data_IF_829562897448
#
_entry.id   IF_829562897448
#
_cell.length_a   1.000
_cell.length_b   1.000
_cell.length_c   1.000
_cell.angle_alpha   90.00
_cell.angle_beta   90.00
_cell.angle_gamma   90.00
#
_symmetry.space_group_name_H-M   'P 1'
#
loop_
_entity.id
_entity.type
_entity.pdbx_description
1 polymer ?
#
# COMPACT_ATOMS: atom_id res chain seq x y z
N UNK A 1 -44.63 -40.86 -29.51
CA UNK A 1 -45.92 -39.94 -29.09
C UNK A 1 -44.86 -39.84 -27.81
N UNK A 2 -44.44 -38.70 -27.52
CA UNK A 2 -43.51 -38.15 -26.67
C UNK A 2 -43.59 -36.51 -26.28
N UNK A 3 -44.39 -36.05 -25.25
CA UNK A 3 -44.13 -34.74 -25.31
C UNK A 3 -43.82 -34.11 -24.34
N UNK A 4 -42.96 -33.77 -25.24
CA UNK A 4 -42.01 -32.44 -24.38
C UNK A 4 -43.27 -31.21 -23.34
N UNK A 5 -42.44 -31.08 -22.24
CA UNK A 5 -43.03 -30.42 -21.16
C UNK A 5 -42.01 -28.93 -20.97
N UNK A 6 -42.80 -27.87 -21.57
CA UNK A 6 -42.32 -26.30 -21.22
C UNK A 6 -42.23 -25.76 -20.41
N UNK A 7 -41.37 -25.71 -19.64
CA UNK A 7 -41.39 -24.86 -18.08
C UNK A 7 -41.81 -23.55 -18.61
N UNK A 8 -42.53 -22.63 -17.19
CA UNK A 8 -42.76 -21.64 -17.79
C UNK A 8 -41.62 -20.65 -17.11
N UNK A 9 -41.47 -19.76 -17.98
CA UNK A 9 -40.54 -18.54 -17.27
C UNK A 9 -40.86 -17.38 -16.64
N UNK A 10 -39.98 -17.54 -15.61
CA UNK A 10 -40.65 -16.78 -14.15
C UNK A 10 -40.68 -14.78 -14.84
N UNK A 11 -41.43 -14.44 -14.90
CA UNK A 11 -41.48 -12.89 -14.82
C UNK A 11 -40.32 -12.41 -13.88
N UNK A 12 -38.96 -11.63 -14.66
CA UNK A 12 -38.04 -10.69 -14.19
C UNK A 12 -38.79 -9.10 -13.38
N UNK A 13 -38.97 -9.20 -12.23
CA UNK A 13 -39.73 -8.44 -11.08
C UNK A 13 -38.47 -7.28 -10.87
N UNK A 14 -38.60 -6.89 -12.19
CA UNK A 14 -37.78 -5.08 -11.80
C UNK A 14 -38.61 -4.17 -11.24
N UNK A 15 -38.73 -3.78 -10.19
CA UNK A 15 -39.06 -2.43 -10.04
C UNK A 15 -39.23 -2.48 -8.36
N UNK A 16 -38.45 -2.09 -7.40
CA UNK A 16 -38.48 -1.56 -6.09
C UNK A 16 -37.61 -0.05 -6.17
N UNK A 17 -38.02 0.86 -6.06
CA UNK A 17 -37.67 2.10 -5.91
C UNK A 17 -37.74 2.05 -4.35
N UNK A 18 -37.04 1.60 -3.62
CA UNK A 18 -36.71 2.06 -2.14
C UNK A 18 -36.56 3.40 -1.93
N UNK A 19 -37.86 4.17 -1.57
CA UNK A 19 -37.59 4.96 -0.98
C UNK A 19 -37.11 5.01 0.24
N UNK A 20 -35.64 5.49 0.43
CA UNK A 20 -34.69 5.93 1.23
C UNK A 20 -35.44 7.32 1.88
N UNK A 21 -35.92 6.95 3.02
CA UNK A 21 -36.19 8.31 3.72
C UNK A 21 -35.12 9.08 3.78
N UNK A 22 -35.45 10.09 4.32
CA UNK A 22 -34.30 11.27 4.57
C UNK A 22 -33.51 10.82 5.29
N UNK A 23 -32.10 9.99 5.50
CA UNK A 23 -31.42 9.81 7.04
C UNK A 23 -30.97 11.62 7.87
N UNK A 24 -31.79 11.40 8.68
CA UNK A 24 -31.95 12.26 9.74
C UNK A 24 -30.49 12.82 10.28
N UNK A 25 -29.51 14.16 9.89
CA UNK A 25 -28.49 14.41 9.53
C UNK A 25 -28.28 14.98 11.19
N UNK A 26 -28.78 14.93 11.77
CA UNK A 26 -28.67 15.54 13.24
C UNK A 26 -27.79 15.12 14.21
N UNK A 27 -27.44 13.75 14.30
CA UNK A 27 -26.28 13.01 14.78
C UNK A 27 -25.01 12.63 14.49
N UNK A 28 -24.32 13.71 13.62
CA UNK A 28 -22.82 13.81 13.14
C UNK A 28 -22.09 14.07 14.44
N UNK A 29 -22.44 14.89 15.19
CA UNK A 29 -21.47 15.69 16.32
C UNK A 29 -20.43 14.15 17.27
N UNK A 30 -20.42 13.12 16.67
CA UNK A 30 -18.99 12.49 16.84
C UNK A 30 -17.52 12.97 16.54
N UNK A 31 -16.57 12.71 17.48
CA UNK A 31 -15.56 13.16 16.91
C UNK A 31 -15.19 12.66 15.43
N UNK A 32 -14.91 13.54 14.32
CA UNK A 32 -15.03 12.83 12.92
C UNK A 32 -13.50 11.90 13.10
N UNK A 33 -13.61 10.42 12.36
CA UNK A 33 -12.78 9.72 12.16
C UNK A 33 -12.21 10.02 10.77
N UNK A 34 -10.98 10.22 10.61
CA UNK A 34 -10.21 10.29 9.33
C UNK A 34 -10.02 9.09 8.57
N UNK A 35 -10.37 9.61 7.61
CA UNK A 35 -10.46 8.18 6.68
C UNK A 35 -9.25 8.35 5.98
N UNK A 36 -8.81 6.97 5.30
CA UNK A 36 -7.88 6.63 4.53
C UNK A 36 -8.26 5.61 3.43
N UNK A 37 -7.91 5.74 1.92
CA UNK A 37 -7.84 4.72 0.81
C UNK A 37 -6.99 4.10 1.02
N UNK A 38 -6.72 2.47 0.47
CA UNK A 38 -5.39 1.66 -0.05
C UNK A 38 -5.90 0.95 -1.33
N UNK A 39 -4.96 1.51 -2.26
CA UNK A 39 -5.06 1.06 -3.98
C UNK A 39 -3.87 -0.20 -3.82
N UNK A 40 -4.38 -1.33 -3.46
CA UNK A 40 -3.41 -2.11 -3.67
C UNK A 40 -4.03 -4.02 -3.24
N UNK A 41 -2.84 -4.60 -4.04
CA UNK A 41 -3.06 -6.05 -3.75
C UNK A 41 -3.69 -6.62 -2.72
N UNK A 42 -4.94 -7.72 -2.76
CA UNK A 42 -5.40 -8.52 -1.66
C UNK A 42 -4.60 -9.39 -1.55
N UNK A 43 -3.25 -10.04 0.00
CA UNK A 43 -2.85 -10.82 0.08
C UNK A 43 -3.61 -11.79 0.91
N UNK A 44 -3.52 -13.28 0.51
CA UNK A 44 -4.49 -14.10 1.09
C UNK A 44 -4.65 -14.48 2.51
N UNK A 45 -3.22 -14.55 2.91
CA UNK A 45 -2.74 -15.19 4.25
C UNK A 45 -2.86 -13.98 5.45
N UNK A 46 -3.15 -12.42 4.92
CA UNK A 46 -3.10 -11.58 6.10
C UNK A 46 -2.00 -10.99 6.05
N UNK A 47 -0.76 -11.33 5.56
CA UNK A 47 1.00 -10.58 6.05
C UNK A 47 1.06 -9.70 5.43
N UNK A 48 0.38 -9.34 4.55
CA UNK A 48 0.79 -8.02 3.49
C UNK A 48 -0.21 -7.71 2.71
N UNK A 49 -0.29 -6.83 1.62
CA UNK A 49 -1.01 -5.71 1.02
C UNK A 49 -1.95 -5.31 1.59
N UNK A 50 -3.50 -5.29 0.90
CA UNK A 50 -4.59 -4.51 1.78
C UNK A 50 -4.79 -4.72 3.06
N UNK A 51 -4.58 -6.31 3.05
CA UNK A 51 -5.02 -6.40 4.20
C UNK A 51 -3.83 -5.98 5.87
N UNK A 52 -2.43 -5.74 5.37
CA UNK A 52 -1.60 -5.05 6.17
C UNK A 52 -2.44 -3.55 6.56
N UNK A 53 -2.43 -3.19 5.01
CA UNK A 53 -2.74 -1.55 5.19
C UNK A 53 -4.06 -1.03 5.96
N UNK A 54 -5.09 -2.02 5.82
CA UNK A 54 -6.39 -1.80 6.63
C UNK A 54 -5.93 -2.18 7.90
N UNK A 55 -5.54 -3.04 8.40
CA UNK A 55 -5.17 -3.39 10.23
C UNK A 55 -4.13 -2.46 10.70
N UNK A 56 -3.35 -1.54 9.59
CA UNK A 56 -2.72 -0.94 9.67
C UNK A 56 -3.34 0.57 10.15
N UNK A 57 -3.91 1.00 9.72
CA UNK A 57 -4.86 2.20 9.38
C UNK A 57 -6.00 1.72 10.61
N UNK A 58 -6.68 0.32 11.05
CA UNK A 58 -7.35 0.73 12.12
C UNK A 58 -6.63 0.65 14.03
N UNK A 59 -5.33 0.25 13.45
CA UNK A 59 -4.59 0.65 14.85
C UNK A 59 -4.20 1.71 15.34
N UNK A 60 -3.81 2.26 14.17
CA UNK A 60 -3.61 3.57 14.41
C UNK A 60 -4.76 4.66 14.45
N UNK A 61 -6.19 4.43 14.47
CA UNK A 61 -7.55 4.79 14.89
C UNK A 61 -8.08 5.91 13.51
N UNK A 62 -7.49 5.43 12.35
CA UNK A 62 -8.01 5.63 11.10
C UNK A 62 -8.98 4.59 10.14
N UNK A 63 -10.08 5.34 10.18
CA UNK A 63 -11.11 4.25 8.79
C UNK A 63 -10.50 3.84 7.64
N UNK A 64 -10.15 2.82 7.43
CA UNK A 64 -9.43 2.15 6.24
C UNK A 64 -10.45 2.05 5.06
N UNK A 65 -10.34 2.29 4.47
CA UNK A 65 -10.90 1.83 2.64
C UNK A 65 -10.38 1.24 1.97
N UNK A 66 -10.46 0.43 0.66
CA UNK A 66 -9.43 -0.66 0.11
C UNK A 66 -10.34 -0.64 -1.40
N UNK A 67 -9.91 -0.57 -2.43
CA UNK A 67 -9.80 -0.55 -3.98
C UNK A 67 -8.65 -1.42 -4.57
N UNK A 68 -9.00 -3.29 -4.44
CA UNK A 68 -8.03 -4.38 -4.59
C UNK A 68 -7.93 -3.81 -6.26
N UNK A 69 -6.63 -3.95 -6.59
CA UNK A 69 -5.73 -4.00 -7.61
C UNK A 69 -5.18 -5.90 -8.01
N UNK A 70 -5.28 -6.14 -7.70
CA UNK A 70 -5.24 -7.87 -7.72
C UNK A 70 -5.24 -8.70 -6.65
N UNK A 71 -5.63 -9.82 -6.63
CA UNK A 71 -5.62 -10.79 -5.58
C UNK A 71 -4.39 -11.97 -5.67
N UNK A 72 -3.40 -11.81 -4.83
CA UNK A 72 -2.29 -13.21 -4.55
C UNK A 72 -2.50 -14.07 -3.52
N UNK A 73 -2.47 -15.49 -3.76
CA UNK A 73 -2.27 -16.10 -3.12
C UNK A 73 -1.17 -17.24 -2.92
N UNK A 74 -0.57 -17.96 -2.04
CA UNK A 74 0.77 -19.07 -2.36
C UNK A 74 0.31 -20.28 -2.36
N UNK A 75 1.29 -20.99 -3.44
CA UNK A 75 1.25 -22.35 -3.51
C UNK A 75 1.79 -23.07 -2.59
N UNK A 76 0.88 -23.97 -1.60
CA UNK A 76 1.75 -24.63 -0.74
C UNK A 76 2.09 -25.94 -1.25
N UNK A 77 1.90 -26.10 -2.33
CA UNK A 77 2.39 -27.55 -3.21
C UNK A 77 3.22 -27.20 -3.96
N UNK A 78 4.28 -26.07 -4.55
CA UNK A 78 4.93 -25.48 -5.21
C UNK A 78 5.87 -24.28 -4.64
N UNK A 79 6.50 -24.92 -3.54
CA UNK A 79 7.60 -23.95 -2.65
C UNK A 79 6.90 -22.49 -2.06
N UNK A 80 6.03 -22.16 -1.73
CA UNK A 80 4.98 -21.00 -1.88
C UNK A 80 4.83 -19.94 -3.00
N UNK A 81 5.28 -20.46 -4.24
CA UNK A 81 5.08 -19.32 -5.14
C UNK A 81 3.72 -18.77 -5.10
N UNK A 82 3.81 -17.47 -5.98
CA UNK A 82 2.47 -16.77 -5.55
C UNK A 82 2.12 -17.27 -6.97
N UNK A 83 0.47 -17.20 -6.65
CA UNK A 83 -0.65 -17.01 -7.63
C UNK A 83 -0.95 -15.49 -7.84
N UNK A 84 -1.28 -15.17 -8.61
CA UNK A 84 -1.47 -13.92 -9.19
C UNK A 84 -2.59 -13.50 -10.34
N UNK A 85 -3.70 -12.67 -9.74
CA UNK A 85 -4.51 -12.76 -10.51
C UNK A 85 -5.24 -11.08 -10.54
N UNK A 86 -5.17 -9.94 -11.28
CA UNK A 86 -5.63 -8.82 -11.80
C UNK A 86 -6.92 -8.63 -11.69
N UNK A 87 -7.21 -7.77 -10.94
CA UNK A 87 -8.47 -7.44 -10.58
C UNK A 87 -9.04 -6.67 -12.32
N UNK A 88 -10.03 -6.48 -12.76
CA UNK A 88 -10.56 -5.82 -14.19
C UNK A 88 -10.27 -4.54 -14.04
N UNK A 89 -10.03 -3.59 -14.45
CA UNK A 89 -9.41 -2.71 -14.63
C UNK A 89 -10.34 -1.51 -14.22
N UNK A 90 -11.91 -1.80 -15.24
CA UNK A 90 -13.28 -0.76 -14.75
C UNK A 90 -13.55 -1.13 -13.20
N UNK A 91 -13.34 -2.52 -12.38
CA UNK A 91 -13.42 -2.56 -11.53
C UNK A 91 -12.66 -2.21 -10.71
N UNK A 92 -11.46 -1.87 -11.20
CA UNK A 92 -10.75 -0.75 -10.07
C UNK A 92 -11.11 0.36 -9.72
N UNK A 93 -11.47 1.27 -10.59
CA UNK A 93 -11.97 1.97 -11.26
C UNK A 93 -13.40 2.35 -10.49
N UNK A 94 -14.31 1.64 -10.47
CA UNK A 94 -15.60 1.55 -9.91
C UNK A 94 -15.58 1.26 -8.23
N UNK A 95 -14.64 0.94 -7.74
CA UNK A 95 -14.47 0.52 -6.20
C UNK A 95 -13.70 2.40 -5.92
N UNK A 96 -12.57 2.70 -6.38
CA UNK A 96 -12.25 4.09 -6.30
C UNK A 96 -13.27 4.91 -6.19
N UNK A 97 -14.13 5.29 -7.26
CA UNK A 97 -15.48 6.09 -7.31
C UNK A 97 -16.22 5.82 -6.38
N UNK A 98 -16.42 4.44 -6.02
CA UNK A 98 -17.36 4.14 -4.68
C UNK A 98 -17.07 4.96 -3.52
N UNK A 99 -15.87 4.57 -3.55
CA UNK A 99 -14.65 4.82 -2.25
C UNK A 99 -14.93 6.31 -1.73
N UNK A 100 -14.42 7.37 -2.95
CA UNK A 100 -14.57 8.77 -2.42
C UNK A 100 -15.92 9.25 -3.04
N UNK A 101 -16.75 8.63 -3.27
CA UNK A 101 -18.10 9.56 -3.18
C UNK A 101 -18.77 9.12 -2.46
N UNK A 102 -18.36 7.78 -1.05
CA UNK A 102 -19.17 7.89 0.25
C UNK A 102 -17.92 8.39 1.11
N UNK A 103 -16.78 8.43 1.52
CA UNK A 103 -15.91 9.69 2.10
C UNK A 103 -15.43 10.51 1.32
N UNK A 104 -15.33 11.57 2.68
CA UNK A 104 -14.06 12.93 1.94
C UNK A 104 -12.81 12.13 2.72
N UNK A 105 -12.16 12.00 0.97
CA UNK A 105 -10.72 11.14 1.39
C UNK A 105 -9.75 11.42 0.98
N UNK A 106 -8.52 12.52 1.37
CA UNK A 106 -7.99 13.19 0.85
C UNK A 106 -6.36 12.45 0.81
N UNK A 107 -6.52 11.52 1.59
CA UNK A 107 -4.93 10.87 1.29
C UNK A 107 -5.01 9.25 1.42
N UNK A 108 -4.56 8.91 0.11
CA UNK A 108 -4.57 7.56 -0.75
C UNK A 108 -2.78 7.24 -0.25
N UNK A 109 -2.84 5.58 -0.22
CA UNK A 109 -1.73 4.97 -0.48
C UNK A 109 -2.07 3.78 -1.53
N UNK A 110 -0.79 4.31 -2.43
CA UNK A 110 -0.66 3.30 -3.40
C UNK A 110 0.31 1.88 -3.19
N UNK A 111 -0.01 0.78 -3.23
CA UNK A 111 0.44 -0.53 -2.58
C UNK A 111 1.03 -1.08 -4.43
N UNK A 112 0.84 -2.73 -4.19
CA UNK A 112 1.09 -3.37 -5.35
C UNK A 112 0.06 -3.06 -6.91
N UNK A 113 0.74 -2.53 -7.64
CA UNK A 113 -0.76 -2.47 -8.46
C UNK A 113 -0.49 -3.52 -9.42
N UNK A 114 0.58 -4.09 -10.29
CA UNK A 114 0.76 -6.06 -10.58
C UNK A 114 0.51 -5.66 -11.96
N UNK A 115 0.47 -4.75 -13.04
CA UNK A 115 0.22 -4.87 -14.19
C UNK A 115 0.15 -3.26 -15.25
N UNK A 116 0.85 -3.26 -16.22
CA UNK A 116 0.48 -1.59 -16.12
C UNK A 116 -0.52 -0.82 -17.08
N UNK A 117 -1.56 -2.05 -17.56
CA UNK A 117 -3.08 -1.80 -17.23
C UNK A 117 -3.91 -0.47 -16.42
N UNK A 118 -3.47 -1.68 -15.07
CA UNK A 118 -3.74 -1.39 -13.98
C UNK A 118 -3.26 0.17 -13.44
N UNK A 119 -1.76 -0.07 -13.94
CA UNK A 119 -1.45 0.83 -13.20
C UNK A 119 -1.97 2.36 -14.24
N UNK A 120 -2.44 2.24 -15.18
CA UNK A 120 -2.63 3.09 -16.57
C UNK A 120 -3.96 3.92 -15.59
N UNK A 121 -4.97 3.10 -15.19
CA UNK A 121 -6.52 2.81 -14.75
C UNK A 121 -6.26 3.95 -13.05
N UNK A 122 -5.33 3.48 -12.46
CA UNK A 122 -5.10 4.05 -10.97
C UNK A 122 -4.71 5.64 -11.45
N UNK A 123 -3.47 5.68 -12.16
CA UNK A 123 -3.06 7.13 -12.53
C UNK A 123 -4.20 7.92 -13.05
N UNK A 124 -5.02 7.47 -14.18
CA UNK A 124 -6.16 8.31 -14.77
C UNK A 124 -7.25 8.52 -13.18
N UNK A 125 -7.73 7.67 -12.70
CA UNK A 125 -8.33 8.03 -11.08
C UNK A 125 -7.32 8.66 -10.29
N UNK A 126 -6.49 8.59 -10.28
CA UNK A 126 -5.51 9.95 -9.40
C UNK A 126 -5.88 11.20 -9.89
N UNK A 127 -5.49 11.49 -11.37
CA UNK A 127 -5.85 12.67 -11.84
C UNK A 127 -6.89 13.42 -11.54
N UNK A 128 -7.53 12.53 -11.60
CA UNK A 128 -9.21 13.12 -11.64
C UNK A 128 -9.30 13.48 -10.18
N UNK A 129 -8.89 13.52 -9.40
CA UNK A 129 -9.67 13.35 -8.00
C UNK A 129 -7.83 14.34 -7.23
N UNK A 130 -8.45 15.36 -6.28
CA UNK A 130 -7.68 16.14 -5.44
C UNK A 130 -7.07 15.62 -3.98
N UNK A 131 -6.59 14.47 -4.07
CA UNK A 131 -6.01 14.06 -3.22
C UNK A 131 -4.59 14.67 -3.27
N UNK A 132 -4.50 15.21 -1.37
CA UNK A 132 -3.70 16.28 -0.84
C UNK A 132 -1.69 15.01 -0.68
N UNK A 133 -2.58 13.83 0.05
CA UNK A 133 -1.33 13.25 -0.02
C UNK A 133 -1.30 11.98 -0.45
N UNK A 134 -0.11 11.86 -1.49
CA UNK A 134 -0.48 9.96 -2.17
C UNK A 134 0.70 9.38 -1.77
N UNK A 135 0.99 8.67 -1.11
CA UNK A 135 2.18 7.67 -0.48
C UNK A 135 1.88 6.49 -1.30
N UNK A 136 3.19 6.72 -2.20
CA UNK A 136 3.96 5.19 -2.80
C UNK A 136 4.54 4.16 -1.99
N UNK A 137 3.94 2.89 -1.50
CA UNK A 137 5.14 2.07 -1.58
C UNK A 137 5.23 1.09 -3.03
N UNK A 138 6.59 1.89 -3.39
CA UNK A 138 7.01 1.19 -5.31
C UNK A 138 7.79 0.18 -5.27
N UNK A 139 6.42 -0.68 -5.02
CA UNK A 139 6.30 -2.49 -5.59
C UNK A 139 7.03 -2.63 -6.56
N UNK A 140 8.41 -2.47 -7.29
CA UNK A 140 9.04 -3.04 -8.38
C UNK A 140 9.02 -3.85 -9.11
N UNK A 141 9.22 -4.88 -8.01
CA UNK A 141 9.43 -6.67 -8.26
C UNK A 141 7.74 -6.77 -7.71
N UNK A 142 7.17 -7.37 -8.74
CA UNK A 142 5.90 -7.92 -8.69
C UNK A 142 6.39 -9.64 -8.74
N UNK A 143 6.44 -9.96 -7.43
CA UNK A 143 7.01 -11.67 -7.28
C UNK A 143 6.04 -12.37 -8.13
N UNK A 144 6.41 -13.12 -8.80
CA UNK A 144 5.48 -14.63 -9.81
C UNK A 144 4.98 -14.12 -11.34
N UNK A 145 5.78 -12.58 -11.44
CA UNK A 145 5.77 -12.42 -12.65
C UNK A 145 6.76 -12.93 -13.77
N UNK A 146 6.60 -12.53 -15.00
CA UNK A 146 7.89 -13.09 -16.31
C UNK A 146 8.89 -11.54 -15.97
N UNK A 147 9.64 -11.96 -16.51
CA UNK A 147 11.08 -10.52 -16.16
C UNK A 147 11.06 -9.60 -17.12
N UNK A 148 10.15 -9.54 -18.37
CA UNK A 148 10.07 -8.67 -19.46
C UNK A 148 8.54 -7.62 -19.06
N UNK A 149 7.55 -8.83 -18.32
CA UNK A 149 6.28 -7.91 -17.60
C UNK A 149 6.45 -6.99 -16.39
N UNK A 150 7.13 -8.15 -16.14
CA UNK A 150 8.25 -6.42 -14.32
C UNK A 150 8.36 -5.57 -14.90
N UNK A 151 9.50 -5.71 -16.03
CA UNK A 151 10.06 -4.29 -16.35
C UNK A 151 8.67 -3.41 -16.94
N UNK A 152 8.21 -3.80 -17.69
CA UNK A 152 6.81 -2.88 -18.13
C UNK A 152 6.21 -2.12 -17.45
N UNK A 153 5.83 -3.19 -15.99
CA UNK A 153 5.38 -2.77 -14.70
C UNK A 153 6.64 -1.33 -14.05
N UNK A 154 7.28 -1.73 -13.82
CA UNK A 154 8.22 -1.05 -13.22
C UNK A 154 8.63 0.10 -14.03
N UNK A 155 8.57 0.27 -15.41
CA UNK A 155 8.31 1.51 -16.15
C UNK A 155 7.33 2.52 -16.34
N UNK A 156 6.08 1.70 -16.22
CA UNK A 156 5.07 2.51 -15.94
C UNK A 156 4.31 3.20 -14.97
N UNK A 157 5.29 2.25 -13.33
CA UNK A 157 4.97 3.11 -12.31
C UNK A 157 5.72 4.35 -11.59
N UNK A 158 7.20 4.17 -12.46
CA UNK A 158 7.93 5.02 -12.42
C UNK A 158 7.79 6.60 -13.64
N UNK A 159 6.97 6.11 -14.60
CA UNK A 159 6.71 7.08 -15.64
C UNK A 159 4.99 8.02 -15.16
N UNK A 160 3.91 7.21 -14.78
CA UNK A 160 2.70 7.49 -14.04
C UNK A 160 2.27 7.70 -12.87
N UNK A 161 2.62 7.16 -12.13
CA UNK A 161 2.36 7.04 -10.47
C UNK A 161 3.53 7.71 -9.47
N UNK A 162 4.53 7.81 -10.16
CA UNK A 162 5.51 8.24 -8.85
C UNK A 162 5.59 9.98 -9.34
N UNK A 163 5.55 10.15 -10.73
CA UNK A 163 5.03 12.02 -10.59
C UNK A 163 4.01 12.55 -9.91
N UNK A 164 2.83 11.51 -9.17
CA UNK A 164 1.79 12.04 -8.48
C UNK A 164 2.06 11.83 -7.12
N UNK A 165 2.70 11.11 -6.77
CA UNK A 165 2.87 10.72 -5.46
C UNK A 165 3.93 12.10 -4.53
N UNK A 166 3.29 12.36 -3.62
CA UNK A 166 3.69 13.03 -2.58
C UNK A 166 4.58 12.41 -1.55
N UNK A 167 4.55 11.16 -1.29
CA UNK A 167 5.71 10.72 -0.42
C UNK A 167 6.21 9.10 -1.03
N UNK A 168 7.36 8.96 -0.67
CA UNK A 168 7.61 7.67 -1.30
C UNK A 168 8.28 6.77 -0.06
N UNK A 169 8.04 5.00 -0.17
CA UNK A 169 8.36 4.33 0.58
C UNK A 169 9.75 3.25 0.28
N UNK A 170 10.70 3.64 -0.71
CA UNK A 170 11.79 2.39 -1.27
C UNK A 170 12.23 1.78 -0.81
N UNK A 171 12.04 0.63 -0.15
CA UNK A 171 13.28 -0.44 -0.01
C UNK A 171 14.46 0.05 -0.27
N UNK A 172 15.67 -1.08 -0.07
CA UNK A 172 17.25 -0.65 -0.16
C UNK A 172 17.15 -0.84 -2.09
N UNK A 173 16.02 -2.21 -2.48
CA UNK A 173 16.48 -2.19 -3.82
C UNK A 173 15.69 -1.23 -4.70
N UNK A 174 14.61 -0.76 -4.37
CA UNK A 174 14.03 0.13 -4.64
C UNK A 174 14.51 1.48 -5.11
N UNK A 175 15.41 1.37 -3.81
CA UNK A 175 15.95 2.94 -3.50
C UNK A 175 17.45 3.17 -4.42
N UNK A 176 17.93 1.84 -5.06
CA UNK A 176 19.01 1.77 -5.64
C UNK A 176 18.09 2.12 -6.99
N UNK A 177 17.28 1.89 -6.89
CA UNK A 177 16.90 1.26 -8.82
C UNK A 177 16.23 3.08 -9.33
N UNK A 178 15.74 3.60 -8.07
CA UNK A 178 14.85 4.82 -8.18
C UNK A 178 15.95 5.81 -8.41
N UNK A 179 17.18 5.83 -7.36
CA UNK A 179 18.47 7.18 -7.42
C UNK A 179 19.29 6.90 -8.36
N UNK A 180 19.01 5.64 -9.47
CA UNK A 180 20.15 5.49 -10.08
C UNK A 180 21.73 5.40 -10.22
N UNK A 181 22.07 4.87 -9.00
CA UNK A 181 23.11 4.77 -8.24
C UNK A 181 23.23 3.15 -8.66
N UNK A 182 24.91 3.16 -8.34
CA UNK A 182 25.35 1.15 -9.02
C UNK A 182 25.49 0.75 -8.01
N UNK A 183 25.69 1.37 -6.20
CA UNK A 183 25.66 0.87 -5.07
C UNK A 183 24.96 1.48 -4.25
N UNK A 184 24.27 0.67 -2.97
CA UNK A 184 23.81 1.26 -1.65
C UNK A 184 24.53 0.28 -0.53
N UNK A 185 25.63 0.51 0.26
CA UNK A 185 26.27 0.03 0.95
C UNK A 185 26.76 0.22 2.17
N UNK A 186 26.37 1.70 2.75
CA UNK A 186 26.21 2.69 4.08
C UNK A 186 24.61 3.50 4.24
N UNK A 187 24.73 4.09 5.45
CA UNK A 187 23.51 4.91 5.59
C UNK A 187 24.22 5.76 4.53
N UNK A 188 24.66 6.33 4.40
CA UNK A 188 25.04 7.44 3.71
C UNK A 188 25.08 7.56 2.35
N UNK A 189 25.17 6.46 1.60
CA UNK A 189 24.78 5.87 0.45
C UNK A 189 23.21 5.90 0.28
N UNK A 190 22.56 5.46 1.41
CA UNK A 190 21.05 5.12 1.16
C UNK A 190 20.47 6.83 1.47
N UNK A 191 20.93 8.10 2.46
CA UNK A 191 21.06 9.45 2.37
C UNK A 191 21.12 9.72 1.01
N UNK A 192 21.89 9.77 0.58
CA UNK A 192 22.26 10.10 -1.13
C UNK A 192 21.47 9.31 -1.96
N UNK A 193 20.76 8.10 -1.95
CA UNK A 193 19.73 7.59 -2.70
C UNK A 193 18.47 8.68 -2.51
N UNK A 194 18.18 8.88 -1.19
CA UNK A 194 16.95 9.67 -0.92
C UNK A 194 16.64 10.95 -1.54
N UNK A 195 18.05 11.55 -1.63
CA UNK A 195 18.26 13.08 -2.17
C UNK A 195 18.55 12.77 -3.47
N UNK A 196 18.61 11.77 -4.26
CA UNK A 196 18.78 11.56 -5.78
C UNK A 196 17.19 11.51 -6.22
N UNK A 197 16.56 10.57 -5.33
CA UNK A 197 15.00 10.39 -5.65
C UNK A 197 13.93 11.86 -5.66
N UNK A 198 14.28 12.16 -4.35
CA UNK A 198 13.61 13.83 -4.02
C UNK A 198 13.95 14.63 -5.06
N UNK A 199 15.15 14.78 -5.69
CA UNK A 199 15.41 15.97 -6.72
C UNK A 199 14.98 15.44 -8.14
N UNK A 200 15.02 14.04 -7.82
CA UNK A 200 14.30 14.00 -9.55
C UNK A 200 12.35 13.68 -9.79
N UNK A 201 12.07 13.26 -8.51
CA UNK A 201 10.62 13.11 -8.68
C UNK A 201 9.72 14.45 -7.48
N UNK A 202 10.37 15.58 -7.31
CA UNK A 202 9.70 16.47 -6.28
C UNK A 202 8.82 15.37 -5.55
N UNK A 203 9.39 14.94 -4.46
CA UNK A 203 8.84 13.47 -3.94
C UNK A 203 9.64 13.32 -2.27
N UNK A 204 8.78 13.67 -0.80
CA UNK A 204 9.83 12.97 0.29
C UNK A 204 9.67 11.96 0.11
N UNK A 205 10.92 11.61 0.78
CA UNK A 205 11.38 10.03 0.75
C UNK A 205 11.54 9.44 2.12
N UNK A 206 11.30 8.19 2.04
CA UNK A 206 11.80 7.45 3.55
C UNK A 206 12.10 6.34 3.04
N UNK A 207 13.43 6.53 2.50
CA UNK A 207 14.65 4.97 2.21
C UNK A 207 14.53 4.29 2.79
N UNK A 208 13.99 2.98 3.28
CA UNK A 208 14.09 1.58 3.94
C UNK A 208 15.35 1.30 4.31
N UNK A 209 16.50 0.90 4.76
CA UNK A 209 17.98 -0.20 5.36
C UNK A 209 17.37 -1.18 5.03
N UNK A 210 16.59 -1.58 6.07
CA UNK A 210 16.11 -2.57 6.37
C UNK A 210 17.22 -3.33 7.38
N UNK A 211 17.23 -4.72 6.89
CA UNK A 211 18.48 -5.57 7.32
C UNK A 211 19.42 -5.94 6.53
N UNK A 212 19.35 -5.14 5.52
CA UNK A 212 20.48 -4.91 3.98
C UNK A 212 21.85 -4.54 4.79
N UNK A 213 21.83 -3.38 5.30
CA UNK A 213 22.95 -2.37 5.59
C UNK A 213 23.60 -3.42 6.92
N UNK A 214 24.97 -3.01 6.97
CA UNK A 214 25.55 -3.86 8.16
C UNK A 214 25.61 -2.36 9.55
N UNK A 215 25.55 -3.65 10.70
CA UNK A 215 25.83 -2.64 11.74
C UNK A 215 24.18 -3.33 12.53
N UNK A 216 23.80 -2.96 13.63
CA UNK A 216 23.03 -3.55 14.65
C UNK A 216 21.69 -3.09 14.66
N UNK A 217 21.97 -1.96 13.66
CA UNK A 217 20.40 -0.86 13.72
C UNK A 217 19.94 -1.05 12.68
N UNK A 218 18.50 -1.34 12.44
CA UNK A 218 18.04 -1.04 10.81
C UNK A 218 17.77 0.13 11.05
N UNK A 219 18.27 0.99 10.12
CA UNK A 219 18.49 2.50 9.75
C UNK A 219 17.37 2.45 8.46
N UNK A 220 16.40 3.67 8.52
CA UNK A 220 15.31 4.29 7.55
C UNK A 220 15.72 5.38 7.67
N UNK A 221 15.79 6.46 6.58
CA UNK A 221 16.48 7.97 6.02
C UNK A 221 15.24 8.09 5.40
N UNK A 222 14.54 9.74 6.71
CA UNK A 222 13.97 10.50 5.58
C UNK A 222 14.34 11.59 5.25
N UNK A 223 14.22 11.83 3.97
CA UNK A 223 14.34 13.10 3.27
C UNK A 223 13.21 14.20 2.51
N UNK A 224 13.15 15.41 2.86
CA UNK A 224 11.83 16.11 2.32
C UNK A 224 12.37 17.35 1.86
N UNK A 225 13.51 17.41 1.32
CA UNK A 225 14.49 18.56 0.49
C UNK A 225 15.20 19.39 1.31
N UNK A 226 14.54 19.88 2.55
CA UNK A 226 14.85 20.43 3.72
C UNK A 226 16.24 19.95 4.44
N UNK A 227 16.15 18.67 4.98
CA UNK A 227 16.27 17.89 5.97
C UNK A 227 16.37 16.13 5.75
N UNK A 228 17.60 16.15 6.19
CA UNK A 228 17.69 14.25 6.09
C UNK A 228 17.98 14.17 7.48
N UNK A 229 16.83 13.38 7.68
CA UNK A 229 17.11 12.37 9.09
C UNK A 229 17.31 10.79 9.39
N UNK A 230 18.17 10.57 10.10
CA UNK A 230 18.00 9.16 10.15
C UNK A 230 17.07 8.13 11.34
N UNK A 231 15.99 7.81 11.06
CA UNK A 231 15.40 7.05 11.92
C UNK A 231 15.71 5.48 12.13
N UNK A 232 16.72 5.74 13.35
CA UNK A 232 17.22 3.93 13.61
C UNK A 232 16.64 3.25 14.77
N UNK A 233 16.13 1.96 14.48
CA UNK A 233 15.77 0.84 15.47
C UNK A 233 16.59 -0.36 15.64
N UNK A 234 16.82 -1.09 16.64
CA UNK A 234 17.64 -2.23 16.68
C UNK A 234 17.14 -3.50 15.76
N UNK A 235 18.05 -3.77 14.97
CA UNK A 235 17.47 -5.03 14.50
C UNK A 235 17.11 -6.36 14.70
N UNK A 236 15.90 -6.89 14.61
CA UNK A 236 15.23 -7.50 15.06
C UNK A 236 15.20 -8.72 14.13
N UNK A 237 15.97 -9.68 14.49
CA UNK A 237 16.33 -10.97 13.08
C UNK A 237 17.54 -10.50 12.37
N UNK A 238 17.37 -11.95 11.58
CA UNK A 238 18.41 -11.48 10.12
C UNK A 238 17.49 -11.24 9.12
N UNK A 239 16.23 -11.59 9.15
CA UNK A 239 15.47 -11.89 7.43
C UNK A 239 14.25 -10.75 7.16
N UNK A 240 13.87 -10.86 6.36
CA UNK A 240 12.56 -9.62 6.17
C UNK A 240 11.74 -10.27 6.41
N UNK A 241 10.33 -9.62 7.52
CA UNK A 241 9.16 -10.11 7.48
C UNK A 241 8.57 -9.65 6.74
N UNK A 242 7.07 -10.83 6.30
CA UNK A 242 5.92 -10.31 5.30
C UNK A 242 4.76 -8.76 5.57
N UNK A 243 4.77 -8.00 4.83
CA UNK A 243 3.84 -6.95 5.29
C UNK A 243 4.86 -5.62 5.79
N UNK A 244 5.77 -5.73 6.30
CA UNK A 244 7.19 -4.87 6.85
C UNK A 244 7.11 -3.52 6.42
N UNK A 245 7.36 -3.29 4.79
CA UNK A 245 6.83 -2.54 3.77
C UNK A 245 5.55 -2.07 4.13
N UNK A 246 4.61 -2.95 3.36
CA UNK A 246 3.27 -1.96 3.75
C UNK A 246 2.81 -1.34 5.05
N UNK A 247 2.96 -2.28 5.91
CA UNK A 247 2.57 -2.19 7.08
C UNK A 247 3.50 -0.19 7.44
N UNK A 248 4.72 -0.08 7.21
CA UNK A 248 5.41 1.46 7.09
C UNK A 248 4.85 1.90 6.22
N UNK A 249 4.33 1.79 4.70
CA UNK A 249 3.58 3.20 4.03
C UNK A 249 2.09 3.46 4.37
N UNK A 250 1.66 2.18 5.11
CA UNK A 250 0.04 2.68 5.36
C UNK A 250 0.19 3.49 6.93
N UNK A 251 1.24 3.16 7.64
CA UNK A 251 1.39 4.05 8.76
C UNK A 251 1.37 5.84 8.52
N UNK A 252 2.91 5.65 7.63
CA UNK A 252 3.01 7.54 7.13
C UNK A 252 1.34 7.80 6.46
N UNK A 253 0.61 7.03 6.01
CA UNK A 253 -0.56 7.41 5.41
C UNK A 253 -1.63 7.50 6.45
N UNK A 254 -1.89 6.85 7.29
CA UNK A 254 -2.74 6.98 8.46
C UNK A 254 -2.53 7.96 9.56
N UNK A 255 -1.40 8.74 9.81
CA UNK A 255 -0.29 9.82 10.05
C UNK A 255 -0.97 11.04 9.51
N UNK A 256 -0.56 10.99 7.91
CA UNK A 256 -0.96 12.42 7.58
C UNK A 256 -1.95 12.52 7.11
N UNK A 257 -2.96 11.72 7.16
CA UNK A 257 -4.61 11.73 7.04
C UNK A 257 -5.36 12.58 8.34
N UNK A 258 -4.25 12.13 9.11
CA UNK A 258 -4.88 12.30 10.83
C UNK A 258 -4.11 14.15 10.79
N UNK A 259 -3.27 14.43 10.17
CA UNK A 259 -2.49 15.88 9.76
C UNK A 259 -1.56 15.88 10.16
N UNK A 260 -0.77 14.65 10.97
CA UNK A 260 0.85 14.65 11.82
C UNK A 260 1.84 15.50 10.53
N UNK A 261 2.80 16.14 10.60
CA UNK A 261 3.54 16.28 9.61
C UNK A 261 4.12 14.99 8.81
N UNK A 262 5.62 14.94 7.75
CA UNK A 262 5.61 14.06 7.32
C UNK A 262 7.02 13.67 7.93
N UNK A 263 7.80 14.26 8.69
CA UNK A 263 8.61 13.38 9.79
C UNK A 263 8.07 12.96 10.68
N UNK A 264 6.49 13.34 11.60
CA UNK A 264 6.02 12.56 12.45
C UNK A 264 5.43 11.22 12.10
N UNK A 265 5.00 11.49 10.75
CA UNK A 265 4.48 10.53 10.25
C UNK A 265 5.23 9.16 9.89
N UNK A 266 6.30 9.32 9.33
CA UNK A 266 7.53 8.30 9.23
C UNK A 266 8.73 8.03 10.53
N UNK A 267 8.10 8.88 11.39
CA UNK A 267 8.48 8.42 12.74
C UNK A 267 7.60 7.41 13.96
N UNK A 268 6.65 7.96 13.68
CA UNK A 268 5.12 7.02 14.25
C UNK A 268 5.16 5.11 13.34
N UNK A 269 5.34 6.12 11.90
CA UNK A 269 5.90 4.39 10.80
C UNK A 269 6.91 3.70 11.14
N UNK A 270 7.71 3.97 11.71
CA UNK A 270 9.41 3.42 12.33
C UNK A 270 9.09 2.55 13.34
N UNK A 271 8.12 3.14 14.35
CA UNK A 271 7.93 2.91 15.40
C UNK A 271 6.69 1.29 15.39
N UNK A 272 5.81 1.63 14.72
CA UNK A 272 4.58 0.45 14.80
C UNK A 272 5.36 -0.61 13.98
N UNK A 273 5.93 -0.12 12.34
CA UNK A 273 6.67 -1.90 11.98
C UNK A 273 8.07 -2.47 12.80
N UNK A 274 8.33 -1.39 13.67
CA UNK A 274 9.39 -2.03 14.80
C UNK A 274 9.01 -3.06 15.69
N UNK A 275 7.63 -2.68 16.29
CA UNK A 275 7.14 -3.55 17.14
C UNK A 275 6.32 -4.27 16.63
N UNK A 276 5.76 -4.44 15.63
CA UNK A 276 5.25 -5.17 14.35
C UNK A 276 6.06 -6.69 14.09
N UNK A 277 7.45 -6.07 13.83
CA UNK A 277 8.48 -7.62 13.42
C UNK A 277 9.17 -8.05 14.89
N UNK A 278 8.96 -7.52 15.81
CA UNK A 278 9.23 -7.79 17.08
C UNK A 278 8.33 -8.87 17.70
N UNK A 279 6.48 -8.59 17.34
CA UNK A 279 5.93 -9.30 18.02
C UNK A 279 5.45 -10.02 16.45
N UNK A 280 5.96 -10.38 15.42
CA UNK A 280 5.56 -10.83 13.94
C UNK A 280 4.50 -12.52 14.41
N UNK A 281 3.63 -12.69 13.82
CA UNK A 281 3.41 -13.87 13.41
C UNK A 281 3.76 -14.86 12.56
N UNK A 282 4.66 -16.00 13.27
CA UNK A 282 4.98 -17.48 12.88
C UNK A 282 3.97 -17.79 11.84
N UNK A 283 4.47 -18.48 10.67
CA UNK A 283 3.57 -19.18 9.64
C UNK A 283 4.10 -20.61 8.66
N UNK A 284 3.79 -21.30 8.30
CA UNK A 284 4.30 -22.20 7.47
C UNK A 284 4.92 -21.82 5.77
N UNK A 285 4.99 -20.33 5.63
CA UNK A 285 5.46 -19.88 4.78
C UNK A 285 6.82 -19.64 5.24
N UNK A 286 7.61 -19.64 4.12
CA UNK A 286 9.08 -19.12 4.13
C UNK A 286 9.78 -17.72 5.07
N UNK A 287 8.05 -16.83 5.21
CA UNK A 287 8.40 -15.48 6.19
C UNK A 287 6.95 -15.38 7.28
N UNK A 288 7.40 -15.04 8.24
CA UNK A 288 7.06 -14.49 9.39
C UNK A 288 5.83 -13.39 9.02
N UNK A 289 4.64 -13.14 9.57
CA UNK A 289 3.91 -11.91 9.19
C UNK A 289 4.21 -11.23 10.32
N UNK A 290 4.08 -9.54 9.66
CA UNK A 290 4.40 -8.53 10.81
C UNK A 290 2.80 -8.41 11.68
N UNK A 291 2.76 -7.95 12.93
CA UNK A 291 1.64 -8.18 13.73
C UNK A 291 1.11 -6.61 14.38
N UNK A 292 0.62 -5.83 13.20
CA UNK A 292 0.19 -4.30 13.79
C UNK A 292 -0.03 -3.94 15.11
N UNK A 293 -1.39 -5.22 16.05
CA UNK A 293 -2.17 -5.11 16.87
C UNK A 293 -1.26 -5.38 17.79
N UNK A 294 0.25 -5.20 17.84
CA UNK A 294 1.22 -5.18 18.93
C UNK A 294 1.67 -3.66 19.44
N UNK A 295 1.37 -2.76 18.52
CA UNK A 295 1.75 -1.43 18.61
C UNK A 295 0.45 -1.25 19.70
N UNK A 296 1.34 -0.24 20.55
CA UNK A 296 0.31 0.77 21.83
C UNK A 296 0.89 2.31 21.39
N UNK A 297 0.31 3.03 20.80
CA UNK A 297 0.44 4.30 20.60
C UNK A 297 0.11 5.23 22.13
#
# INVERSE_FOLDING_TARGET
VSAAATAPSAPMLCGARACAAPYDDTSKEGPMTHVALTIAGSETTGGAGAQADLKTFHQLGTFGTAALTCIVSFDPQNDWAHRFVPVDPQVIADQIEATTAVHEIDTVKIGMLGTPVTIDTVAASLAERSFTNVVLDPVLICKGQEPGAALDTDNALKEKILPLATFVTPNHFEALTLSGMDSIESVEDLAEAARRIHDTYDVIVLAKGGVVLDGPDAVDVFHDGEQTIELRSPKIGEHRVSGAGCTLAAAVTAELAKGASPLEAARTAKAIVTSSIEHRQPGATPFDAVYQGAYQA
#
